data_IF_959091128316
#
_entry.id   IF_959091128316
#
_cell.length_a   1.000
_cell.length_b   1.000
_cell.length_c   1.000
_cell.angle_alpha   90.00
_cell.angle_beta   90.00
_cell.angle_gamma   90.00
#
_symmetry.space_group_name_H-M   'P 1'
#
loop_
_entity.id
_entity.type
_entity.pdbx_description
1 polymer ?
#
# COMPACT_ATOMS: atom_id res chain seq x y z
N UNK A 1 -25.57 -28.34 -67.02
CA UNK A 1 -25.94 -26.73 -66.19
C UNK A 1 -25.12 -26.57 -65.30
N UNK A 2 -24.45 -25.13 -65.07
CA UNK A 2 -22.89 -24.93 -64.45
C UNK A 2 -23.77 -24.51 -62.89
N UNK A 3 -23.20 -25.71 -61.77
CA UNK A 3 -23.68 -25.18 -60.42
C UNK A 3 -22.52 -24.32 -60.04
N UNK A 4 -22.96 -23.55 -58.78
CA UNK A 4 -21.92 -21.89 -58.60
C UNK A 4 -21.99 -22.34 -57.03
N UNK A 5 -20.69 -22.76 -56.75
CA UNK A 5 -20.74 -22.96 -54.95
C UNK A 5 -20.44 -21.80 -54.49
N UNK A 6 -21.47 -21.24 -54.10
CA UNK A 6 -21.38 -19.85 -52.78
C UNK A 6 -20.34 -19.90 -51.86
N UNK A 7 -19.02 -19.82 -51.76
CA UNK A 7 -18.37 -19.72 -49.95
C UNK A 7 -19.08 -18.68 -49.35
N UNK A 8 -19.52 -18.44 -48.37
CA UNK A 8 -19.56 -18.00 -47.50
C UNK A 8 -18.60 -17.75 -46.33
N UNK A 9 -17.30 -16.56 -46.63
CA UNK A 9 -16.43 -16.23 -45.61
C UNK A 9 -17.09 -15.87 -44.39
N UNK A 10 -17.68 -16.62 -43.39
CA UNK A 10 -17.76 -15.74 -42.03
C UNK A 10 -16.47 -15.13 -41.12
N UNK A 11 -16.62 -14.19 -41.20
CA UNK A 11 -15.59 -13.30 -40.46
C UNK A 11 -16.12 -13.33 -38.66
N UNK A 12 -15.11 -13.97 -38.24
CA UNK A 12 -15.37 -13.43 -36.73
C UNK A 12 -14.85 -12.81 -35.91
N UNK A 13 -15.16 -11.82 -35.89
CA UNK A 13 -14.34 -10.82 -35.31
C UNK A 13 -14.06 -10.66 -33.35
N UNK A 14 -13.08 -11.70 -33.42
CA UNK A 14 -11.58 -11.41 -32.30
C UNK A 14 -11.99 -10.55 -31.44
N UNK A 15 -12.94 -9.86 -30.50
CA UNK A 15 -13.08 -8.81 -29.63
C UNK A 15 -11.45 -9.37 -28.64
N UNK A 16 -10.25 -8.53 -29.03
CA UNK A 16 -8.99 -8.90 -27.81
C UNK A 16 -9.86 -8.18 -26.85
N UNK A 17 -10.29 -8.61 -26.04
CA UNK A 17 -10.33 -7.85 -24.54
C UNK A 17 -8.80 -7.79 -24.37
N UNK A 18 -8.00 -6.37 -24.28
CA UNK A 18 -6.80 -6.18 -23.58
C UNK A 18 -6.79 -6.83 -22.18
N UNK A 19 -6.28 -7.53 -21.80
CA UNK A 19 -5.96 -7.80 -19.80
C UNK A 19 -5.83 -6.59 -19.14
N UNK A 20 -6.99 -6.24 -18.19
CA UNK A 20 -6.58 -4.75 -17.66
C UNK A 20 -5.46 -5.54 -16.28
N UNK A 21 -4.92 -4.50 -16.85
CA UNK A 21 -3.55 -4.51 -16.00
C UNK A 21 -3.82 -4.14 -14.36
N UNK A 22 -3.56 -4.91 -13.54
CA UNK A 22 -3.79 -4.79 -11.97
C UNK A 22 -2.85 -4.61 -11.45
N UNK A 23 -2.16 -3.33 -10.88
CA UNK A 23 -1.12 -2.16 -10.02
C UNK A 23 -1.03 -3.79 -9.10
N UNK A 24 -1.96 -4.13 -8.15
CA UNK A 24 -1.73 -4.83 -6.94
C UNK A 24 -0.24 -5.13 -6.77
N UNK A 25 0.68 -4.83 -5.52
CA UNK A 25 2.04 -5.22 -5.78
C UNK A 25 3.02 -4.05 -5.07
N UNK A 26 4.21 -4.48 -4.57
CA UNK A 26 5.27 -3.87 -4.24
C UNK A 26 6.34 -3.20 -5.22
N UNK A 27 6.88 -2.25 -5.83
CA UNK A 27 7.24 -1.95 -6.80
C UNK A 27 8.28 -0.84 -5.77
N UNK A 28 9.66 -1.57 -6.68
CA UNK A 28 10.93 -0.52 -6.19
C UNK A 28 11.87 0.08 -7.39
N UNK A 29 12.60 1.53 -7.36
CA UNK A 29 13.21 1.91 -7.66
C UNK A 29 14.34 2.52 -6.86
N UNK A 30 16.06 2.29 -7.56
CA UNK A 30 16.79 2.75 -7.20
C UNK A 30 17.67 3.76 -7.99
N UNK A 31 18.20 5.03 -6.83
CA UNK A 31 19.20 5.65 -7.62
C UNK A 31 20.15 5.95 -6.81
N UNK A 32 21.15 5.70 -6.71
CA UNK A 32 22.02 5.67 -5.55
C UNK A 32 22.01 4.94 -4.41
N UNK A 33 21.96 6.00 -3.65
CA UNK A 33 21.81 5.35 -2.53
C UNK A 33 19.82 5.47 -1.88
N UNK A 34 19.66 6.19 -2.76
CA UNK A 34 17.96 6.05 -2.39
C UNK A 34 17.29 5.23 -3.07
N UNK A 35 16.31 4.63 -2.40
CA UNK A 35 15.01 3.75 -2.77
C UNK A 35 13.98 4.63 -2.77
N UNK A 36 12.99 4.06 -3.61
CA UNK A 36 11.90 4.17 -3.43
C UNK A 36 10.68 3.10 -4.09
N UNK A 37 10.29 2.99 -2.65
CA UNK A 37 9.24 1.77 -2.77
C UNK A 37 7.88 2.60 -2.91
N UNK A 38 6.75 1.90 -4.32
CA UNK A 38 5.73 2.17 -3.96
C UNK A 38 4.97 0.90 -4.13
N UNK A 39 3.90 0.75 -2.93
CA UNK A 39 3.17 0.07 -2.75
C UNK A 39 1.73 0.50 -3.07
N UNK A 40 0.83 -0.77 -4.02
CA UNK A 40 -0.31 -0.42 -4.40
C UNK A 40 -1.01 -1.45 -4.10
N UNK A 41 -2.08 -1.24 -3.09
CA UNK A 41 -3.38 -2.07 -3.00
C UNK A 41 -4.28 -2.17 -2.43
N UNK A 42 -5.63 -2.82 -3.42
CA UNK A 42 -6.80 -2.55 -3.32
C UNK A 42 -7.70 -0.92 -3.56
N UNK A 43 -7.08 -0.44 -4.30
CA UNK A 43 -6.61 1.00 -5.44
C UNK A 43 -6.36 1.98 -4.34
N UNK A 44 -5.96 1.92 -3.59
CA UNK A 44 -4.76 2.88 -2.59
C UNK A 44 -3.55 2.65 -2.65
N UNK A 45 -2.39 3.85 -3.37
CA UNK A 45 -1.37 3.84 -3.63
C UNK A 45 -0.47 4.44 -2.52
N UNK A 46 0.13 4.07 -2.03
CA UNK A 46 1.56 4.56 -1.12
C UNK A 46 3.05 4.46 -1.62
N UNK A 47 3.87 5.66 -2.23
CA UNK A 47 5.49 5.95 -2.21
C UNK A 47 6.11 6.64 -1.29
N UNK A 48 7.17 6.11 -0.85
CA UNK A 48 8.13 6.10 0.41
C UNK A 48 9.23 6.07 -0.60
N UNK A 49 9.76 7.01 0.03
CA UNK A 49 11.55 7.29 -0.59
C UNK A 49 12.50 7.62 1.37
N UNK A 50 13.42 6.86 0.82
CA UNK A 50 14.13 6.48 2.05
C UNK A 50 15.66 6.13 1.34
N UNK A 51 16.59 6.39 2.72
CA UNK A 51 18.05 5.68 2.07
C UNK A 51 18.33 4.55 3.54
N UNK A 52 19.18 3.69 3.49
CA UNK A 52 19.24 2.61 4.23
C UNK A 52 19.19 2.60 5.77
N UNK A 53 19.04 4.19 6.14
CA UNK A 53 19.33 4.48 8.08
C UNK A 53 18.17 5.85 7.44
N UNK A 54 17.60 6.28 6.88
CA UNK A 54 16.85 7.08 6.84
C UNK A 54 15.87 7.60 6.01
N UNK A 55 14.55 7.88 6.52
CA UNK A 55 13.53 8.42 6.28
C UNK A 55 13.64 9.66 5.29
N UNK A 56 13.40 9.86 4.31
CA UNK A 56 12.77 11.10 3.42
C UNK A 56 11.58 11.38 2.92
N UNK A 57 10.81 11.05 2.54
CA UNK A 57 9.10 11.63 2.34
C UNK A 57 8.75 10.14 1.95
N UNK A 58 7.46 10.99 2.24
CA UNK A 58 5.88 9.56 2.06
C UNK A 58 4.69 10.34 0.86
N UNK A 59 4.21 9.46 0.13
CA UNK A 59 3.10 10.59 -0.41
C UNK A 59 2.12 9.83 -1.14
N UNK A 60 0.71 9.60 -0.90
CA UNK A 60 -0.30 8.54 -1.05
C UNK A 60 -1.67 8.94 -1.04
N UNK A 61 -2.21 7.69 -1.73
CA UNK A 61 -3.82 8.10 -1.85
C UNK A 61 -4.70 6.89 -2.81
N UNK A 62 -5.82 6.94 -2.62
CA UNK A 62 -6.61 6.46 -3.57
C UNK A 62 -6.05 6.70 -4.90
N UNK A 63 -6.04 5.48 -6.12
CA UNK A 63 -5.75 5.76 -7.37
C UNK A 63 -6.40 4.90 -8.18
N UNK A 64 -6.59 5.34 -9.61
CA UNK A 64 -6.61 4.34 -10.77
C UNK A 64 -5.78 4.40 -11.54
N UNK A 65 -5.86 3.39 -12.50
CA UNK A 65 -5.20 3.00 -13.73
C UNK A 65 -5.65 2.54 -14.94
N UNK A 66 -5.69 2.88 -15.72
CA UNK A 66 -6.31 2.58 -17.26
C UNK A 66 -5.09 2.05 -18.32
N UNK A 67 -4.03 1.56 -17.70
CA UNK A 67 -2.99 0.97 -18.63
C UNK A 67 -1.88 2.34 -19.11
N UNK A 68 -2.11 3.22 -19.04
CA UNK A 68 -1.84 4.58 -19.83
C UNK A 68 -1.49 6.17 -18.98
N UNK A 69 -2.21 6.01 -17.79
CA UNK A 69 -2.19 7.22 -17.28
C UNK A 69 -2.97 6.73 -15.79
N UNK A 70 -2.27 7.00 -14.47
CA UNK A 70 -2.07 6.96 -13.08
C UNK A 70 -2.56 8.18 -12.84
N UNK A 71 -4.16 8.26 -12.17
CA UNK A 71 -4.57 8.74 -11.86
C UNK A 71 -4.03 8.66 -9.91
N UNK A 72 -3.93 9.54 -9.27
CA UNK A 72 -3.87 9.60 -7.39
C UNK A 72 -4.52 10.52 -7.11
N UNK A 73 -5.56 10.67 -6.48
CA UNK A 73 -6.06 11.70 -5.39
C UNK A 73 -5.26 11.88 -4.17
N UNK A 74 -4.08 12.58 -3.61
CA UNK A 74 -3.21 12.72 -2.67
C UNK A 74 -4.28 13.03 -1.07
N UNK A 75 -4.45 11.96 -0.12
CA UNK A 75 -4.72 12.19 0.90
C UNK A 75 -3.39 12.61 2.11
N UNK A 76 -2.31 12.61 1.50
CA UNK A 76 -1.31 12.82 2.28
C UNK A 76 -0.01 13.13 0.71
N UNK A 77 0.83 13.96 1.03
CA UNK A 77 2.54 14.02 0.77
C UNK A 77 3.01 15.16 2.05
N UNK A 78 4.13 14.80 2.62
CA UNK A 78 4.88 14.64 3.77
C UNK A 78 6.10 16.44 3.52
N UNK A 79 6.11 16.56 1.77
CA UNK A 79 7.32 17.03 1.55
C UNK A 79 6.70 17.92 1.15
N UNK A 80 5.52 17.91 0.38
CA UNK A 80 4.31 18.97 -0.21
C UNK A 80 2.85 19.02 0.32
N UNK A 81 2.52 19.53 1.48
CA UNK A 81 1.35 18.87 1.86
C UNK A 81 0.47 20.12 0.74
N UNK A 82 0.90 21.05 0.17
CA UNK A 82 0.15 21.87 -0.68
C UNK A 82 -0.90 21.23 -1.60
N UNK A 83 -0.31 19.57 -1.78
CA UNK A 83 -0.60 19.17 -3.17
C UNK A 83 -2.25 17.99 -2.67
N UNK A 84 -2.51 17.96 -1.07
CA UNK A 84 -3.11 17.14 -0.44
C UNK A 84 -4.49 17.44 -0.74
N UNK A 85 -5.35 16.89 -0.81
CA UNK A 85 -6.66 16.90 -1.78
C UNK A 85 -6.96 17.03 -3.12
N UNK A 86 -5.44 17.53 -3.53
CA UNK A 86 -5.88 17.69 -5.53
C UNK A 86 -5.74 15.74 -5.93
N UNK A 87 -6.13 16.14 -7.52
CA UNK A 87 -5.88 14.96 -7.83
C UNK A 87 -5.00 14.85 -9.20
N UNK A 88 -4.06 14.41 -9.37
CA UNK A 88 -2.80 14.05 -10.00
C UNK A 88 -3.15 13.08 -11.38
N UNK A 89 -2.87 13.50 -12.59
CA UNK A 89 -2.81 12.25 -13.88
C UNK A 89 -1.30 12.37 -14.49
N UNK A 90 -0.66 10.95 -13.94
CA UNK A 90 0.65 11.12 -14.44
C UNK A 90 0.37 10.03 -15.78
N UNK A 91 1.24 9.95 -17.06
CA UNK A 91 1.37 9.11 -18.01
C UNK A 91 2.55 8.40 -17.41
N UNK A 92 2.01 7.21 -17.99
CA UNK A 92 2.56 5.77 -17.23
C UNK A 92 2.36 4.89 -18.25
N UNK A 93 3.39 3.42 -17.99
CA UNK A 93 3.00 2.29 -18.67
C UNK A 93 3.29 1.06 -17.93
N UNK A 94 3.01 -0.04 -17.88
CA UNK A 94 2.92 -1.21 -17.18
C UNK A 94 2.94 -2.35 -17.74
N UNK A 95 3.65 -3.36 -17.48
CA UNK A 95 3.18 -4.63 -17.68
C UNK A 95 3.62 -5.63 -15.89
N UNK A 96 3.43 -7.10 -16.31
CA UNK A 96 3.63 -7.69 -15.40
C UNK A 96 4.62 -7.53 -14.36
N UNK A 97 5.89 -7.51 -14.59
CA UNK A 97 6.83 -7.03 -14.74
C UNK A 97 7.48 -5.87 -13.96
N UNK A 98 6.76 -4.23 -14.51
CA UNK A 98 7.10 -3.34 -14.14
C UNK A 98 6.54 -2.00 -14.08
N UNK A 99 6.37 -0.96 -13.33
CA UNK A 99 5.76 0.56 -13.91
C UNK A 99 6.48 1.59 -14.18
N UNK A 100 6.54 2.15 -15.18
CA UNK A 100 7.16 2.93 -15.27
C UNK A 100 6.36 4.59 -15.68
N UNK A 101 6.72 5.24 -14.97
CA UNK A 101 6.52 6.69 -14.70
C UNK A 101 7.41 7.80 -14.70
N UNK A 102 6.91 8.73 -15.75
CA UNK A 102 7.73 9.83 -15.88
C UNK A 102 9.34 9.71 -15.83
N UNK A 103 9.45 8.51 -17.07
CA UNK A 103 10.74 7.76 -16.99
C UNK A 103 11.69 7.09 -15.74
N UNK A 104 11.03 7.45 -14.69
CA UNK A 104 11.24 5.97 -13.87
C UNK A 104 10.51 4.72 -13.65
N UNK A 105 11.46 3.56 -14.01
CA UNK A 105 10.93 2.54 -13.77
C UNK A 105 10.80 2.22 -12.95
N UNK A 106 9.77 1.06 -12.50
CA UNK A 106 9.55 0.83 -10.55
C UNK A 106 9.67 -0.96 -11.10
N UNK A 107 10.44 -1.78 -10.49
CA UNK A 107 10.76 -3.19 -10.93
C UNK A 107 9.38 -3.30 -9.79
N UNK A 108 8.58 -4.88 -10.45
CA UNK A 108 7.57 -5.05 -9.73
C UNK A 108 8.36 -6.29 -8.68
N UNK A 109 8.25 -6.83 -7.31
CA UNK A 109 8.86 -7.40 -6.52
C UNK A 109 8.11 -8.71 -6.90
N UNK A 110 8.71 -9.88 -6.36
CA UNK A 110 8.52 -11.02 -5.95
C UNK A 110 7.04 -11.04 -5.14
N UNK A 111 5.63 -11.50 -5.81
CA UNK A 111 4.86 -11.57 -5.15
C UNK A 111 4.84 -12.59 -3.53
N UNK A 112 4.12 -12.36 -2.33
CA UNK A 112 4.52 -13.13 -1.48
C UNK A 112 3.21 -12.86 -1.01
N UNK A 113 1.93 -12.75 -1.38
CA UNK A 113 0.59 -12.92 -0.60
C UNK A 113 0.42 -13.77 0.44
N UNK A 114 -0.12 -12.80 1.38
CA UNK A 114 -0.08 -13.16 2.86
C UNK A 114 -2.01 -12.64 3.37
N UNK A 115 -2.53 -13.70 4.59
CA UNK A 115 -3.44 -13.45 4.85
C UNK A 115 -3.79 -11.96 4.91
N UNK A 116 -3.50 -11.05 5.73
CA UNK A 116 -2.60 -9.27 6.03
C UNK A 116 -2.91 -8.78 4.48
N UNK A 117 -3.14 -8.95 3.30
CA UNK A 117 -2.83 -8.47 2.41
C UNK A 117 -4.28 -7.45 2.32
N UNK A 118 -3.64 -6.01 2.35
CA UNK A 118 -4.99 -5.23 2.50
C UNK A 118 -4.47 -3.67 2.66
N UNK A 119 -5.26 -2.75 2.60
CA UNK A 119 -5.39 -1.81 3.25
C UNK A 119 -6.74 -1.89 4.31
N UNK A 120 -5.82 -1.58 5.71
CA UNK A 120 -6.55 -1.68 6.57
C UNK A 120 -6.41 -0.47 7.76
N UNK A 121 -7.72 0.29 8.33
CA UNK A 121 -7.84 1.01 9.06
C UNK A 121 -8.09 0.73 10.28
N UNK A 122 -7.43 1.42 11.46
CA UNK A 122 -7.54 1.26 13.02
C UNK A 122 -8.67 1.59 13.42
N UNK A 123 -9.46 0.54 13.60
CA UNK A 123 -10.96 0.93 14.19
C UNK A 123 -11.11 0.51 15.95
N UNK A 124 -10.74 0.07 16.60
CA UNK A 124 -10.37 0.37 18.22
C UNK A 124 -8.92 0.15 18.78
N UNK A 125 -8.84 0.26 20.19
CA UNK A 125 -7.84 0.15 20.92
C UNK A 125 -8.25 -0.51 22.32
N UNK A 126 -7.39 -1.28 22.80
CA UNK A 126 -7.30 -0.74 24.62
C UNK A 126 -6.70 -0.22 25.45
N UNK A 127 -7.26 0.18 26.45
CA UNK A 127 -6.49 0.99 27.05
C UNK A 127 -5.75 -0.14 28.34
N UNK A 128 -5.04 0.69 29.52
CA UNK A 128 -4.35 0.04 30.22
C UNK A 128 -4.92 -0.91 31.29
N UNK A 129 -6.29 -0.46 31.28
CA UNK A 129 -7.43 -1.14 31.92
C UNK A 129 -7.87 -2.38 31.19
N UNK A 130 -7.27 -2.71 30.02
CA UNK A 130 -7.89 -3.61 29.14
C UNK A 130 -9.41 -3.20 28.65
N UNK A 131 -9.93 -2.66 28.68
CA UNK A 131 -10.85 -1.87 27.55
C UNK A 131 -10.96 -1.56 26.63
N UNK A 132 -11.69 -2.48 25.84
CA UNK A 132 -11.52 -1.87 24.02
C UNK A 132 -12.56 -0.77 24.02
N UNK A 133 -12.08 0.01 22.91
CA UNK A 133 -12.45 1.15 22.73
C UNK A 133 -13.03 1.63 20.92
N UNK A 134 -13.89 1.68 20.88
CA UNK A 134 -13.97 1.88 19.24
C UNK A 134 -13.56 3.53 18.90
N UNK A 135 -13.28 3.18 17.53
CA UNK A 135 -12.20 4.57 16.95
C UNK A 135 -13.12 4.84 15.73
N UNK A 136 -13.80 6.15 15.90
CA UNK A 136 -14.60 6.34 15.11
C UNK A 136 -14.54 6.80 13.90
N UNK A 137 -15.07 6.26 12.39
CA UNK A 137 -14.38 7.20 11.42
C UNK A 137 -14.67 8.38 11.62
N UNK A 138 -13.49 9.26 10.85
CA UNK A 138 -13.03 10.94 10.99
C UNK A 138 -12.67 11.19 9.67
N UNK A 139 -12.09 12.41 9.86
CA UNK A 139 -10.61 13.03 9.10
C UNK A 139 -9.32 12.53 9.13
N UNK A 140 -9.01 12.58 10.79
CA UNK A 140 -7.66 11.58 10.76
C UNK A 140 -7.42 10.28 11.48
N UNK A 141 -7.09 9.44 10.54
CA UNK A 141 -7.22 8.26 10.48
C UNK A 141 -5.78 7.62 10.33
N UNK A 142 -5.75 6.34 10.81
CA UNK A 142 -4.41 5.77 10.73
C UNK A 142 -4.43 4.44 9.88
N UNK A 143 -3.85 4.01 8.69
CA UNK A 143 -3.94 3.13 7.76
C UNK A 143 -2.68 2.53 7.96
N UNK A 144 -2.72 1.29 7.71
CA UNK A 144 -1.50 0.27 7.40
C UNK A 144 -1.93 -0.59 6.25
N UNK A 145 -0.85 -0.58 4.51
CA UNK A 145 -1.06 -0.95 3.84
C UNK A 145 -0.41 -2.00 3.87
N UNK A 146 -0.38 -3.16 3.53
CA UNK A 146 0.18 -4.65 3.33
C UNK A 146 0.74 -5.14 2.30
N UNK A 147 1.30 -5.69 1.14
CA UNK A 147 0.85 -5.95 0.09
C UNK A 147 2.68 -6.85 -0.18
N UNK A 148 2.26 -8.21 -0.51
CA UNK A 148 3.77 -8.90 -0.78
C UNK A 148 4.59 -9.36 -0.07
N UNK A 149 4.62 -8.90 1.16
CA UNK A 149 5.65 -8.98 2.57
C UNK A 149 5.92 -7.62 2.63
N UNK A 150 5.66 -6.92 2.12
CA UNK A 150 5.94 -5.46 2.68
C UNK A 150 4.61 -4.81 3.15
N UNK A 151 4.96 -3.63 3.92
CA UNK A 151 3.96 -2.50 4.82
C UNK A 151 4.50 -1.58 4.69
N UNK A 152 3.66 -0.42 5.07
CA UNK A 152 3.25 0.57 5.85
C UNK A 152 2.30 1.04 6.47
N UNK A 153 2.41 1.75 8.05
CA UNK A 153 1.58 1.91 8.85
C UNK A 153 1.93 3.89 8.36
N UNK A 154 0.28 4.70 8.31
CA UNK A 154 0.78 5.85 8.13
C UNK A 154 -0.72 7.03 8.78
N UNK A 155 -0.20 7.62 9.85
CA UNK A 155 -1.25 8.67 10.46
C UNK A 155 -1.05 9.73 10.02
N UNK A 156 -2.41 10.18 9.37
CA UNK A 156 -2.42 11.55 8.78
C UNK A 156 -4.47 12.06 9.05
N UNK A 157 -4.18 12.99 8.15
CA UNK A 157 -5.69 13.80 8.23
C UNK A 157 -5.87 14.99 6.92
N UNK A 158 -6.24 13.89 6.21
CA UNK A 158 -6.43 14.95 4.54
C UNK A 158 -7.00 16.44 4.63
N UNK A 159 -8.15 16.54 5.40
CA UNK A 159 -9.02 17.58 5.75
C UNK A 159 -7.95 18.99 6.05
N UNK A 160 -7.10 18.28 6.90
CA UNK A 160 -6.22 19.31 7.54
C UNK A 160 -4.72 19.31 6.92
N UNK A 161 -4.66 18.43 5.81
CA UNK A 161 -3.25 18.34 5.09
C UNK A 161 -2.15 17.72 6.40
N UNK A 162 -2.63 16.98 7.31
CA UNK A 162 -1.87 16.86 8.10
C UNK A 162 -1.22 15.46 8.16
N UNK A 163 0.28 15.23 8.49
CA UNK A 163 0.92 14.08 8.61
C UNK A 163 1.39 13.64 9.95
N UNK A 164 1.29 12.75 10.43
CA UNK A 164 1.77 12.47 11.96
C UNK A 164 2.56 11.65 11.64
N UNK A 165 3.19 11.00 11.27
CA UNK A 165 4.12 10.06 10.69
C UNK A 165 3.91 8.93 10.15
N UNK A 166 5.17 8.06 10.02
CA UNK A 166 4.82 6.78 8.72
C UNK A 166 5.77 5.55 9.40
N UNK A 167 5.73 4.42 9.50
CA UNK A 167 6.98 3.69 9.09
C UNK A 167 6.32 2.20 8.75
N UNK A 168 7.42 1.35 8.28
CA UNK A 168 6.90 0.47 7.32
C UNK A 168 8.65 -0.26 6.89
N UNK A 169 8.36 -1.34 6.41
CA UNK A 169 9.63 -2.20 5.30
C UNK A 169 8.90 -3.40 5.60
N UNK A 170 9.31 -4.52 5.63
CA UNK A 170 8.88 -6.31 5.26
C UNK A 170 8.42 -6.77 6.46
N UNK A 171 7.07 -7.10 6.39
CA UNK A 171 6.16 -7.95 7.35
C UNK A 171 6.12 -9.86 6.99
N UNK A 172 5.81 -10.36 7.86
CA UNK A 172 5.57 -11.61 8.03
C UNK A 172 4.00 -12.07 8.71
N UNK A 173 3.49 -12.89 8.19
CA UNK A 173 1.95 -13.63 9.00
C UNK A 173 1.71 -15.02 8.70
N UNK A 174 2.10 -15.39 9.65
CA UNK A 174 1.81 -17.01 9.88
C UNK A 174 1.95 -17.51 10.85
N UNK A 175 0.71 -18.38 11.35
CA UNK A 175 0.57 -19.51 12.52
C UNK A 175 0.21 -18.40 14.03
N UNK A 176 -0.73 -16.70 13.51
CA UNK A 176 -0.68 -16.03 14.16
C UNK A 176 0.32 -15.39 15.08
N UNK A 177 1.25 -14.84 14.25
CA UNK A 177 2.60 -14.45 14.47
C UNK A 177 2.68 -13.39 13.17
N UNK A 178 2.99 -11.73 13.63
CA UNK A 178 2.85 -10.98 12.89
C UNK A 178 4.13 -10.38 13.11
N UNK A 179 5.13 -10.02 12.13
CA UNK A 179 6.65 -9.53 12.49
C UNK A 179 6.84 -8.32 11.29
N UNK A 180 7.40 -6.96 12.05
CA UNK A 180 7.41 -6.18 11.27
C UNK A 180 9.14 -6.08 11.12
N UNK A 181 9.53 -5.31 9.98
CA UNK A 181 11.16 -5.54 10.17
C UNK A 181 11.01 -4.15 9.51
N UNK A 182 11.65 -2.90 10.44
CA UNK A 182 11.50 -1.68 10.02
C UNK A 182 12.68 -1.23 9.20
N UNK A 183 12.40 -0.91 8.10
CA UNK A 183 13.17 0.09 7.04
C UNK A 183 13.41 1.34 7.02
N UNK A 184 12.17 1.72 7.14
CA UNK A 184 11.99 2.79 7.74
C UNK A 184 11.35 3.79 8.29
N UNK A 185 11.67 4.78 9.45
CA UNK A 185 10.61 5.20 10.48
C UNK A 185 10.70 7.16 10.35
N UNK A 186 9.84 7.65 10.07
CA UNK A 186 9.57 9.34 10.07
C UNK A 186 10.05 9.85 11.23
N UNK A 187 9.89 9.06 12.59
CA UNK A 187 10.14 9.86 13.67
C UNK A 187 11.11 9.45 14.55
N UNK A 188 11.88 8.54 13.97
CA UNK A 188 12.98 8.09 14.51
C UNK A 188 13.96 6.86 14.03
N UNK A 189 14.86 7.47 13.15
CA UNK A 189 15.81 6.86 12.59
C UNK A 189 16.36 5.54 12.49
N UNK A 190 16.33 5.64 14.46
CA UNK A 190 17.62 4.91 14.81
C UNK A 190 16.80 3.26 15.31
N UNK A 191 15.36 3.45 14.95
CA UNK A 191 14.54 1.99 14.99
C UNK A 191 14.58 1.19 13.42
N UNK A 192 15.43 1.89 12.48
CA UNK A 192 15.55 1.14 11.37
C UNK A 192 16.93 -0.39 11.87
N UNK A 193 16.22 -1.39 11.09
CA UNK A 193 16.78 -3.05 11.14
C UNK A 193 15.89 -3.31 12.18
N UNK A 194 15.08 -2.53 13.62
CA UNK A 194 14.43 -3.58 14.27
C UNK A 194 13.66 -4.80 14.05
N UNK A 195 13.25 -5.25 14.47
CA UNK A 195 12.42 -6.04 14.35
C UNK A 195 11.14 -6.41 15.63
N UNK A 196 10.39 -6.21 15.14
CA UNK A 196 9.04 -6.51 16.41
C UNK A 196 8.21 -7.22 16.08
N UNK A 197 8.20 -8.33 16.71
CA UNK A 197 7.25 -9.12 16.71
C UNK A 197 5.96 -8.95 17.62
N UNK A 198 4.73 -9.59 16.93
CA UNK A 198 3.18 -9.32 17.53
C UNK A 198 2.51 -10.14 17.39
N UNK A 199 1.23 -10.45 18.05
CA UNK A 199 0.04 -11.88 17.84
C UNK A 199 -0.43 -10.69 17.05
N UNK A 200 -1.16 -11.76 15.92
CA UNK A 200 -2.22 -11.29 14.63
C UNK A 200 -3.27 -12.06 14.99
N UNK A 201 -4.48 -11.78 15.29
CA UNK A 201 -5.67 -12.71 14.15
C UNK A 201 -6.60 -12.29 13.63
N UNK A 202 -7.26 -12.83 12.85
CA UNK A 202 -8.21 -12.46 12.05
C UNK A 202 -9.76 -12.83 12.45
N UNK A 203 -10.50 -12.16 13.32
CA UNK A 203 -11.85 -12.40 13.70
C UNK A 203 -12.73 -11.86 13.41
N UNK A 204 -13.92 -12.06 12.29
CA UNK A 204 -15.22 -11.59 12.45
C UNK A 204 -14.84 -10.57 11.05
N UNK A 205 -13.48 -10.93 10.25
CA UNK A 205 -13.29 -9.97 9.07
C UNK A 205 -12.13 -8.71 9.58
N UNK A 206 -12.14 -8.36 11.46
CA UNK A 206 -11.13 -7.67 11.73
C UNK A 206 -9.92 -8.13 12.43
N UNK A 207 -8.80 -7.48 12.16
CA UNK A 207 -7.47 -8.12 12.35
C UNK A 207 -7.39 -7.58 13.64
N UNK A 208 -7.03 -8.40 14.45
CA UNK A 208 -6.79 -8.08 16.09
C UNK A 208 -4.96 -8.57 16.03
N UNK A 209 -4.47 -6.84 16.34
CA UNK A 209 -3.35 -7.00 16.66
C UNK A 209 -2.67 -6.54 17.98
N UNK A 210 -1.69 -7.15 18.37
CA UNK A 210 -1.46 -7.03 20.10
C UNK A 210 -0.16 -7.78 20.13
N UNK A 211 0.85 -7.16 21.56
CA UNK A 211 2.30 -6.89 21.34
C UNK A 211 2.72 -6.15 22.02
N UNK A 212 4.25 -5.92 22.21
CA UNK A 212 4.65 -4.57 22.88
C UNK A 212 4.80 -3.64 21.52
N UNK A 213 4.94 -2.49 21.53
CA UNK A 213 5.66 -1.19 21.02
C UNK A 213 7.15 -0.88 20.42
N UNK A 214 7.37 -0.45 19.97
CA UNK A 214 9.07 -0.64 19.31
C UNK A 214 9.59 0.47 20.81
N UNK A 215 8.47 1.65 21.73
CA UNK A 215 9.07 1.50 22.82
C UNK A 215 8.90 0.50 24.59
N UNK A 216 8.42 -0.69 23.21
CA UNK A 216 8.10 -1.57 25.04
C UNK A 216 6.58 -1.53 25.34
N UNK A 217 5.90 -0.44 25.03
CA UNK A 217 4.44 -0.43 25.75
C UNK A 217 3.69 -1.37 25.24
N UNK A 218 2.93 -1.88 25.86
CA UNK A 218 2.01 -3.43 25.61
C UNK A 218 0.63 -2.35 24.94
N UNK A 219 0.52 -3.24 23.75
CA UNK A 219 -0.26 -2.79 22.66
C UNK A 219 -1.58 -3.42 22.22
N UNK A 220 -2.08 -3.32 22.05
CA UNK A 220 -3.94 -4.33 21.74
C UNK A 220 -4.37 -2.89 20.54
N UNK A 221 -5.07 -3.55 19.24
CA UNK A 221 -5.32 -2.54 18.16
C UNK A 221 -5.79 -3.66 17.42
N UNK A 222 -7.20 -2.83 17.00
CA UNK A 222 -8.48 -3.67 16.19
C UNK A 222 -8.32 -2.66 14.64
N UNK A 223 -7.74 -3.44 13.62
CA UNK A 223 -7.79 -3.07 12.59
C UNK A 223 -9.34 -3.97 11.47
N UNK A 224 -9.38 -3.03 10.86
CA UNK A 224 -10.86 -3.36 9.65
C UNK A 224 -10.12 -2.56 8.61
N UNK A 225 -10.68 -3.40 7.45
CA UNK A 225 -10.40 -3.19 5.97
C UNK A 225 -10.59 -1.19 5.36
N UNK A 226 -9.99 -0.72 5.28
CA UNK A 226 -10.17 0.41 4.32
C UNK A 226 -11.39 0.55 3.50
#
# INVERSE_FOLDING_TARGET
MKTLTFILCLFISTSIFGQEINLDGAYLAKSDDTHTLWLFKNGYSSKIIYKDQQYISTQGGPYRFDGKTLQITWEYNDADPQNVGTTTDVPSSANNSALTVEGTTFQKQLAKKQDLDGVWRITGRQNAEKKTSTIARGDRKTIKILVDGYFQWIAINPVQKGFYGTGGGKYTFSNNGYTESIVFFSRDNSRVGASLKFKGEIKDGDWHHSGLSSKGDPIYEIWSLE
#
